data_IF_013801601900
#
_entry.id   IF_013801601900
#
_cell.length_a   1.000
_cell.length_b   1.000
_cell.length_c   1.000
_cell.angle_alpha   90.00
_cell.angle_beta   90.00
_cell.angle_gamma   90.00
#
_symmetry.space_group_name_H-M   'P 1'
#
loop_
_entity.id
_entity.type
_entity.pdbx_description
1 polymer ?
#
# COMPACT_ATOMS: atom_id res chain seq x y z
N UNK A 1 -9.70 8.29 7.25
CA UNK A 1 -11.42 8.18 7.14
C UNK A 1 -11.76 9.10 8.54
N UNK A 2 -11.44 8.88 9.57
CA UNK A 2 -12.07 9.08 11.01
C UNK A 2 -11.45 10.30 11.02
N UNK A 3 -10.23 10.98 10.98
CA UNK A 3 -10.03 12.48 11.43
C UNK A 3 -10.34 13.37 9.98
N UNK A 4 -10.77 13.06 9.24
CA UNK A 4 -11.72 13.87 8.29
C UNK A 4 -13.13 13.74 8.38
N UNK A 5 -13.95 13.05 9.12
CA UNK A 5 -14.60 12.83 9.19
C UNK A 5 -15.70 12.58 8.03
N UNK A 6 -15.75 11.16 7.62
CA UNK A 6 -15.92 11.19 6.04
C UNK A 6 -17.43 10.56 6.36
N UNK A 7 -17.45 9.99 7.58
CA UNK A 7 -18.40 8.60 8.10
C UNK A 7 -19.99 9.60 8.55
N UNK A 8 -19.54 11.24 8.78
CA UNK A 8 -20.71 11.98 9.01
C UNK A 8 -21.56 12.52 7.50
N UNK A 9 -20.66 12.19 6.25
CA UNK A 9 -21.97 12.47 5.75
C UNK A 9 -21.80 11.07 4.72
N UNK A 10 -20.70 10.08 4.38
CA UNK A 10 -21.64 8.45 4.12
C UNK A 10 -20.99 7.58 5.09
N UNK A 11 -22.09 7.59 5.77
CA UNK A 11 -22.18 6.54 7.21
C UNK A 11 -21.99 5.05 6.23
N UNK A 12 -22.40 4.71 5.38
CA UNK A 12 -22.15 3.49 4.47
C UNK A 12 -20.57 3.17 4.11
N UNK A 13 -20.00 2.27 5.46
CA UNK A 13 -18.53 1.96 5.00
C UNK A 13 -18.59 0.25 4.62
N UNK A 14 -17.96 0.71 3.43
CA UNK A 14 -17.94 -1.33 2.74
C UNK A 14 -16.08 -1.63 2.82
N UNK A 15 -15.27 -2.57 3.44
CA UNK A 15 -14.48 -3.18 3.70
C UNK A 15 -14.15 -4.16 2.61
N UNK A 16 -13.76 -3.73 1.55
CA UNK A 16 -13.08 -4.55 0.19
C UNK A 16 -11.80 -5.45 -0.29
N UNK A 17 -11.14 -4.89 0.83
CA UNK A 17 -9.54 -5.31 0.87
C UNK A 17 -9.26 -5.96 -0.37
N UNK A 18 -9.17 -5.45 -1.58
CA UNK A 18 -8.49 -5.33 -3.08
C UNK A 18 -6.84 -5.36 -3.01
N UNK A 19 -6.29 -5.31 -1.71
CA UNK A 19 -5.22 -4.74 -1.64
C UNK A 19 -4.39 -4.18 -2.48
N UNK A 20 -4.68 -2.66 -2.85
CA UNK A 20 -4.44 -1.47 -2.98
C UNK A 20 -3.87 -0.46 -2.31
N UNK A 21 -3.10 -1.07 -0.84
CA UNK A 21 -2.24 0.28 -0.44
C UNK A 21 -1.85 1.36 -0.89
N UNK A 22 -1.78 2.30 -0.51
CA UNK A 22 -1.00 2.97 -0.69
C UNK A 22 0.49 3.17 -0.49
N UNK A 23 1.35 3.42 -1.29
CA UNK A 23 2.45 3.57 -0.19
C UNK A 23 3.55 5.35 -1.03
N UNK A 24 4.04 5.83 0.66
CA UNK A 24 4.48 6.79 0.52
C UNK A 24 6.01 6.43 0.43
N UNK A 25 6.94 7.62 -0.17
CA UNK A 25 8.01 7.86 0.44
C UNK A 25 8.34 9.00 1.22
N UNK A 26 9.39 8.16 2.30
CA UNK A 26 10.23 9.48 2.89
C UNK A 26 11.05 10.12 2.36
N UNK A 27 11.42 11.38 2.13
CA UNK A 27 12.56 11.85 1.45
C UNK A 27 12.75 13.30 2.09
N UNK A 28 14.49 13.49 1.71
CA UNK A 28 14.81 14.41 1.70
C UNK A 28 15.31 15.48 0.79
N UNK A 29 15.34 16.72 1.13
CA UNK A 29 15.89 17.74 0.01
C UNK A 29 17.83 17.15 -0.68
N UNK A 30 17.77 16.56 -1.48
CA UNK A 30 19.52 16.16 -2.18
C UNK A 30 20.62 17.32 -1.67
N UNK A 31 20.44 18.65 -1.39
CA UNK A 31 21.13 19.64 -1.59
C UNK A 31 21.65 19.14 0.36
N UNK A 32 20.35 19.52 1.14
CA UNK A 32 20.29 19.09 2.68
C UNK A 32 21.43 17.78 2.85
N UNK A 33 20.60 17.04 2.41
CA UNK A 33 21.47 15.64 2.48
C UNK A 33 23.03 15.53 1.84
N UNK A 34 22.95 16.41 1.16
CA UNK A 34 25.08 16.57 0.51
C UNK A 34 25.75 17.26 1.64
N UNK A 35 25.21 18.22 2.50
CA UNK A 35 25.65 18.94 3.18
C UNK A 35 25.55 18.41 5.02
N UNK A 36 25.17 17.57 5.40
CA UNK A 36 25.41 17.00 6.07
C UNK A 36 26.28 15.91 6.64
N UNK A 37 27.11 15.77 7.63
CA UNK A 37 28.47 15.11 7.82
C UNK A 37 27.87 13.41 7.34
N UNK A 38 28.92 12.46 6.88
CA UNK A 38 28.61 11.36 6.75
C UNK A 38 28.08 10.50 7.92
N UNK A 39 28.69 10.82 9.32
CA UNK A 39 27.71 10.29 10.43
C UNK A 39 26.20 10.20 10.48
N UNK A 40 25.86 11.05 10.19
CA UNK A 40 24.50 11.64 10.00
C UNK A 40 23.59 11.12 8.91
N UNK A 41 24.10 10.77 7.77
CA UNK A 41 23.79 10.39 6.50
C UNK A 41 23.71 8.86 6.83
N UNK A 42 24.80 7.98 7.66
CA UNK A 42 24.15 6.72 7.88
C UNK A 42 23.19 6.62 9.06
N UNK A 43 23.44 7.70 10.15
CA UNK A 43 22.01 7.62 10.97
C UNK A 43 20.73 7.85 9.99
N UNK A 44 20.54 8.62 9.33
CA UNK A 44 19.37 8.48 8.34
C UNK A 44 18.82 7.55 7.32
N UNK A 45 19.72 6.60 6.89
CA UNK A 45 19.77 5.20 6.39
C UNK A 45 18.98 4.55 7.08
N UNK A 46 19.73 4.57 8.39
CA UNK A 46 19.21 3.37 9.81
C UNK A 46 17.69 3.65 9.86
N UNK A 47 17.51 5.38 10.28
CA UNK A 47 16.07 5.39 10.30
C UNK A 47 15.42 5.22 9.86
N UNK A 48 15.90 5.64 8.46
CA UNK A 48 14.47 5.50 7.14
C UNK A 48 14.12 4.30 6.84
N UNK A 49 14.71 3.45 7.46
CA UNK A 49 14.03 1.58 7.54
C UNK A 49 13.43 1.62 8.45
N UNK A 50 13.97 1.82 9.83
CA UNK A 50 12.97 1.99 11.18
C UNK A 50 11.56 2.72 11.07
N UNK A 51 11.65 3.54 10.50
CA UNK A 51 10.88 4.53 9.82
C UNK A 51 9.57 3.62 9.39
N UNK A 52 10.13 2.84 8.13
CA UNK A 52 8.63 1.89 7.47
C UNK A 52 8.13 0.92 8.21
N UNK A 53 9.30 0.26 9.69
CA UNK A 53 8.45 -0.70 10.14
C UNK A 53 7.56 0.05 10.99
N UNK A 54 7.78 1.13 11.87
CA UNK A 54 7.51 1.47 12.76
C UNK A 54 5.63 2.59 11.77
N UNK A 55 6.12 3.20 10.89
CA UNK A 55 5.12 3.75 10.40
C UNK A 55 4.00 2.49 9.77
N UNK A 56 4.19 1.16 9.16
CA UNK A 56 3.53 0.29 8.73
C UNK A 56 2.51 -0.57 10.29
N UNK A 57 3.44 -0.54 11.53
CA UNK A 57 2.96 -1.16 12.71
C UNK A 57 1.20 -0.28 13.18
N UNK A 58 1.49 1.21 13.28
CA UNK A 58 0.99 2.63 13.44
C UNK A 58 -0.40 2.77 12.65
N UNK A 59 -0.24 2.22 10.79
CA UNK A 59 -1.33 2.25 10.43
C UNK A 59 -2.09 1.33 10.46
N UNK A 60 -1.35 0.15 10.59
CA UNK A 60 -2.44 -1.39 11.17
C UNK A 60 -3.30 -0.90 12.45
N UNK A 61 -2.71 -0.37 13.36
CA UNK A 61 -3.53 0.00 14.75
C UNK A 61 -4.52 0.72 14.50
N UNK A 62 -4.17 2.11 13.73
CA UNK A 62 -5.19 3.21 13.63
C UNK A 62 -6.07 2.97 12.72
N UNK A 63 -5.98 1.81 11.36
CA UNK A 63 -7.23 1.26 10.64
C UNK A 63 -7.93 0.53 11.46
N UNK A 64 -7.80 -0.35 12.15
CA UNK A 64 -8.61 -1.33 13.00
C UNK A 64 -9.38 -0.01 14.20
N UNK A 65 -8.45 0.87 14.41
CA UNK A 65 -9.37 1.88 15.96
C UNK A 65 -10.16 2.53 14.81
N UNK A 66 -9.92 3.28 13.84
CA UNK A 66 -10.62 3.96 13.07
C UNK A 66 -12.10 3.62 12.63
N UNK A 67 -12.07 2.16 12.38
CA UNK A 67 -13.03 1.69 11.71
C UNK A 67 -14.96 1.65 13.07
N UNK A 68 -13.65 0.94 13.99
CA UNK A 68 -14.59 1.11 15.58
C UNK A 68 -15.18 2.17 15.61
N UNK A 69 -14.20 3.44 15.99
CA UNK A 69 -14.67 4.84 16.24
C UNK A 69 -15.80 5.13 14.97
N UNK A 70 -15.64 5.19 14.18
CA UNK A 70 -16.99 5.78 13.13
C UNK A 70 -17.93 4.75 13.34
N UNK A 71 -17.83 3.15 13.73
CA UNK A 71 -19.16 2.57 13.57
C UNK A 71 -19.69 3.32 15.08
N UNK A 72 -18.96 3.45 16.18
CA UNK A 72 -19.45 4.26 17.40
C UNK A 72 -20.24 5.50 17.38
N UNK A 73 -19.76 6.03 16.06
CA UNK A 73 -20.45 7.40 15.61
C UNK A 73 -21.73 7.21 14.96
N UNK A 74 -22.26 6.28 14.58
CA UNK A 74 -22.94 5.87 13.76
C UNK A 74 -23.03 5.25 12.30
N UNK A 75 -21.96 4.97 11.94
CA UNK A 75 -21.43 4.56 10.49
C UNK A 75 -22.06 2.71 10.36
N UNK A 76 -22.70 2.43 9.54
CA UNK A 76 -22.38 0.97 9.43
C UNK A 76 -21.07 0.26 8.61
N UNK A 77 -20.44 -0.06 8.84
CA UNK A 77 -19.03 -1.10 8.61
C UNK A 77 -19.81 -2.00 8.33
N UNK A 78 -19.29 -3.12 6.90
CA UNK A 78 -19.55 -4.25 6.19
C UNK A 78 -18.29 -4.74 5.91
N UNK A 79 -18.33 -6.12 5.66
CA UNK A 79 -17.27 -6.54 4.63
C UNK A 79 -18.17 -6.96 3.38
N UNK A 80 -16.82 -6.86 2.43
CA UNK A 80 -17.43 -7.07 1.46
C UNK A 80 -16.82 -8.75 1.17
N UNK A 81 -18.29 -9.60 0.39
CA UNK A 81 -17.77 -10.94 0.29
C UNK A 81 -16.57 -11.69 -0.55
N UNK A 82 -15.93 -11.94 0.12
CA UNK A 82 -15.28 -13.26 0.05
C UNK A 82 -14.96 -13.98 -1.84
N UNK A 83 -16.60 -14.20 -1.83
CA UNK A 83 -16.45 -14.86 -3.51
C UNK A 83 -16.79 -13.84 -4.49
N UNK A 84 -17.71 -12.38 -3.95
CA UNK A 84 -17.25 -11.58 -4.89
C UNK A 84 -16.39 -10.53 -5.23
N UNK A 85 -15.06 -10.40 -4.04
CA UNK A 85 -13.86 -10.19 -4.22
C UNK A 85 -13.01 -10.47 -5.32
N UNK A 86 -13.09 -12.16 -5.23
CA UNK A 86 -12.28 -13.39 -5.93
C UNK A 86 -12.93 -12.47 -6.98
N UNK A 87 -14.19 -12.95 -7.64
CA UNK A 87 -14.91 -12.46 -8.73
C UNK A 87 -14.13 -11.39 -9.53
N UNK A 88 -14.28 -10.30 -8.89
CA UNK A 88 -13.93 -8.70 -9.14
C UNK A 88 -12.09 -8.82 -9.59
N UNK A 89 -11.81 -9.53 -8.41
CA UNK A 89 -10.37 -9.70 -8.84
C UNK A 89 -9.68 -10.42 -10.50
N UNK A 90 -10.34 -11.28 -10.80
CA UNK A 90 -10.09 -12.16 -12.20
C UNK A 90 -10.95 -11.38 -13.28
N UNK A 91 -11.88 -10.61 -12.79
CA UNK A 91 -12.82 -9.66 -14.32
C UNK A 91 -11.28 -8.20 -14.31
N UNK A 92 -10.83 -7.99 -13.64
CA UNK A 92 -9.66 -7.08 -14.08
C UNK A 92 -9.20 -7.59 -15.21
N UNK A 93 -8.50 -6.68 -16.52
CA UNK A 93 -7.50 -6.96 -17.47
C UNK A 93 -6.34 -7.25 -16.46
N UNK A 94 -5.32 -7.53 -17.15
CA UNK A 94 -4.03 -7.07 -16.79
C UNK A 94 -3.23 -5.80 -17.00
N UNK A 95 -3.37 -5.19 -15.67
CA UNK A 95 -3.20 -3.87 -15.87
C UNK A 95 -1.82 -3.85 -15.05
N UNK A 96 -1.68 -5.06 -14.52
CA UNK A 96 0.06 -5.39 -14.58
C UNK A 96 1.17 -4.95 -15.54
N UNK A 97 0.70 -5.91 -16.60
CA UNK A 97 1.32 -5.70 -17.50
C UNK A 97 1.47 -4.34 -18.98
N UNK A 98 -0.28 -3.54 -18.53
CA UNK A 98 -0.05 -1.75 -19.13
C UNK A 98 0.65 -1.44 -18.80
N UNK A 99 0.61 -1.86 -16.84
CA UNK A 99 1.66 -0.51 -16.11
C UNK A 99 3.25 -0.81 -16.61
N UNK A 100 3.67 -2.11 -16.78
CA UNK A 100 4.80 -2.80 -17.28
C UNK A 100 4.82 -2.05 -18.18
N UNK A 101 4.59 -2.47 -19.54
CA UNK A 101 4.46 -1.94 -20.77
C UNK A 101 5.13 -0.15 -20.73
N UNK A 102 3.83 0.55 -20.46
CA UNK A 102 4.29 2.36 -20.20
C UNK A 102 5.31 2.76 -19.62
N UNK A 103 5.46 2.06 -18.89
CA UNK A 103 7.38 1.82 -17.82
C UNK A 103 8.33 1.69 -18.29
N UNK A 104 8.55 0.58 -19.09
CA UNK A 104 9.86 0.36 -19.28
C UNK A 104 9.81 0.64 -21.00
N UNK A 105 8.62 1.70 -22.17
CA UNK A 105 8.95 2.21 -22.95
C UNK A 105 9.41 3.79 -22.37
N UNK A 106 9.74 4.00 -21.37
CA UNK A 106 10.30 5.20 -20.48
C UNK A 106 12.22 4.28 -19.97
N UNK A 107 12.27 3.73 -20.26
CA UNK A 107 13.39 2.89 -20.18
C UNK A 107 13.50 2.42 -18.25
N UNK A 108 12.47 2.24 -17.48
CA UNK A 108 11.98 2.36 -16.44
C UNK A 108 12.29 0.47 -16.42
N UNK A 109 12.85 -0.20 -15.58
CA UNK A 109 12.84 -2.12 -15.32
C UNK A 109 11.75 -2.38 -14.59
N UNK A 110 10.22 -2.11 -14.85
CA UNK A 110 8.76 -1.87 -14.15
C UNK A 110 8.76 -3.47 -14.36
N UNK A 111 9.30 -4.48 -15.17
CA UNK A 111 9.03 -5.95 -15.17
C UNK A 111 9.78 -7.13 -13.78
N UNK A 112 11.10 -6.37 -13.66
CA UNK A 112 11.97 -6.57 -12.67
C UNK A 112 11.35 -6.21 -11.24
N UNK A 113 11.03 -5.09 -11.27
CA UNK A 113 9.87 -4.62 -10.01
C UNK A 113 8.83 -4.66 -9.54
N UNK A 114 7.89 -5.02 -10.50
CA UNK A 114 6.58 -6.14 -10.14
C UNK A 114 7.13 -7.68 -9.66
N UNK A 115 7.69 -8.21 -10.49
CA UNK A 115 8.48 -9.46 -9.98
C UNK A 115 9.10 -9.19 -8.63
N UNK A 116 9.82 -8.73 -8.21
CA UNK A 116 10.62 -8.16 -6.82
C UNK A 116 9.61 -8.18 -5.56
N UNK A 117 8.47 -7.55 -6.29
CA UNK A 117 7.06 -6.89 -5.31
C UNK A 117 6.35 -8.38 -5.08
N UNK A 118 6.01 -9.01 -5.73
CA UNK A 118 5.31 -10.05 -5.80
C UNK A 118 6.08 -11.42 -5.21
N UNK A 119 7.33 -11.39 -5.66
CA UNK A 119 8.19 -12.46 -4.48
C UNK A 119 8.49 -12.12 -3.01
N UNK A 120 8.93 -10.65 -2.90
CA UNK A 120 8.59 -10.28 -1.88
C UNK A 120 7.41 -10.10 -0.66
N UNK A 121 6.37 -10.23 -1.69
CA UNK A 121 5.32 -10.68 -0.92
C UNK A 121 4.67 -11.99 0.05
N UNK A 122 5.03 -12.63 -1.20
CA UNK A 122 5.07 -14.50 -1.02
C UNK A 122 5.84 -14.73 -0.36
N UNK A 123 7.25 -14.33 0.33
CA UNK A 123 8.29 -14.65 1.16
C UNK A 123 8.05 -14.33 2.41
N UNK A 124 7.03 -13.27 2.41
CA UNK A 124 6.67 -12.80 3.72
C UNK A 124 5.45 -13.29 4.21
N UNK A 125 4.97 -14.66 3.75
CA UNK A 125 3.42 -15.01 3.35
C UNK A 125 2.32 -14.49 3.15
N UNK A 126 2.57 -13.24 2.52
CA UNK A 126 1.30 -13.08 1.68
C UNK A 126 0.79 -14.10 0.49
N UNK A 127 -0.50 -14.28 0.23
CA UNK A 127 -1.44 -14.94 -0.43
C UNK A 127 -2.18 -13.87 -1.36
N UNK A 128 -1.48 -13.36 -2.31
CA UNK A 128 -2.31 -12.61 -2.90
C UNK A 128 -3.44 -13.36 -3.83
N UNK A 129 -4.77 -12.08 -4.57
CA UNK A 129 -5.92 -12.34 -4.76
C UNK A 129 -5.58 -13.42 -6.23
N UNK A 130 -4.29 -12.06 -6.69
CA UNK A 130 -3.93 -12.59 -8.14
C UNK A 130 -2.76 -12.25 -8.67
N UNK A 131 -1.86 -12.75 -9.18
CA UNK A 131 -0.36 -13.16 -9.24
C UNK A 131 -0.13 -11.58 -10.34
N UNK A 132 0.13 -10.47 -9.71
CA UNK A 132 0.55 -9.44 -10.79
C UNK A 132 1.41 -9.65 -11.96
N UNK A 133 2.69 -10.46 -11.20
CA UNK A 133 3.61 -11.29 -12.37
C UNK A 133 3.42 -11.93 -13.47
N UNK A 134 2.46 -12.73 -13.45
CA UNK A 134 2.12 -13.58 -14.00
C UNK A 134 1.84 -12.80 -15.35
N UNK A 135 2.50 -13.44 -16.66
CA UNK A 135 1.80 -12.63 -18.06
C UNK A 135 2.40 -11.33 -18.20
N UNK A 136 3.19 -11.16 -17.42
CA UNK A 136 4.31 -10.31 -17.71
C UNK A 136 5.73 -10.41 -18.78
#
# INVERSE_FOLDING_TARGET
>A
MFPFKIHEVAPYITKVDLGGPISGALTMNKDTWNSLPAYMQDIFKKLGKEYSDVQTAEVEKKAGLFLKLMAKQGATVSEFPAAERRKWAELLPNIAKEWVDANEAKGVPAKAVMKAFMDGVRKRGGTPLRNWDEGL
#
